data_IF_934152095630
#
_entry.id   IF_934152095630
#
_cell.length_a   1.000
_cell.length_b   1.000
_cell.length_c   1.000
_cell.angle_alpha   90.00
_cell.angle_beta   90.00
_cell.angle_gamma   90.00
#
_symmetry.space_group_name_H-M   'P 1'
#
loop_
_entity.id
_entity.type
_entity.pdbx_description
1 polymer ?
#
# COMPACT_ATOMS: atom_id res chain seq x y z
N UNK A 1 -31.97 17.97 46.09
CA UNK A 1 -32.10 17.72 44.55
C UNK A 1 -30.72 18.58 43.92
N UNK A 2 -29.81 19.97 44.37
CA UNK A 2 -28.92 20.18 44.04
C UNK A 2 -27.67 19.28 43.92
N UNK A 3 -27.46 17.88 44.71
CA UNK A 3 -26.30 17.69 44.27
C UNK A 3 -26.33 16.20 43.85
N UNK A 4 -27.43 15.72 43.23
CA UNK A 4 -27.86 15.01 42.25
C UNK A 4 -27.33 15.60 40.84
N UNK A 5 -28.50 16.89 40.47
CA UNK A 5 -28.00 17.19 39.34
C UNK A 5 -26.18 17.47 39.33
N UNK A 6 -25.58 18.29 40.46
CA UNK A 6 -23.89 17.71 39.89
C UNK A 6 -23.27 16.83 39.75
N UNK A 7 -24.07 15.97 40.69
CA UNK A 7 -23.45 14.75 40.18
C UNK A 7 -23.59 13.67 38.50
N UNK A 8 -24.11 14.40 37.94
CA UNK A 8 -24.74 14.04 36.45
C UNK A 8 -23.82 15.16 35.76
N UNK A 9 -24.13 16.26 35.97
CA UNK A 9 -22.91 16.66 35.01
C UNK A 9 -21.55 17.02 35.18
N UNK A 10 -21.39 16.13 36.54
CA UNK A 10 -19.86 15.77 36.19
C UNK A 10 -19.51 14.25 35.68
N UNK A 11 -20.50 13.46 35.54
CA UNK A 11 -20.65 12.27 35.48
C UNK A 11 -20.64 12.31 33.78
N UNK A 12 -21.38 13.22 33.12
CA UNK A 12 -21.70 13.32 31.24
C UNK A 12 -20.04 14.37 31.46
N UNK A 13 -20.10 15.15 31.61
CA UNK A 13 -18.31 16.03 31.36
C UNK A 13 -17.09 14.54 31.22
N UNK A 14 -17.12 13.67 32.29
CA UNK A 14 -15.90 12.73 32.27
C UNK A 14 -16.35 12.19 30.91
N UNK A 15 -17.45 11.43 30.41
CA UNK A 15 -17.84 10.81 29.71
C UNK A 15 -17.34 11.50 28.26
N UNK A 16 -17.27 13.08 28.55
CA UNK A 16 -17.18 13.61 26.72
C UNK A 16 -15.64 13.85 26.99
N UNK A 17 -15.10 14.26 28.47
CA UNK A 17 -13.67 14.32 28.64
C UNK A 17 -12.95 12.72 27.76
N UNK A 18 -13.25 11.58 28.46
CA UNK A 18 -13.16 10.45 27.94
C UNK A 18 -12.78 9.98 26.12
N UNK A 19 -13.91 10.83 25.36
CA UNK A 19 -14.29 10.59 24.31
C UNK A 19 -13.19 10.89 23.44
N UNK A 20 -12.93 12.57 23.45
CA UNK A 20 -12.09 13.20 22.98
C UNK A 20 -10.64 12.72 23.43
N UNK A 21 -10.34 12.09 24.30
CA UNK A 21 -8.93 11.32 24.61
C UNK A 21 -8.60 10.16 23.89
N UNK A 22 -9.54 9.49 23.15
CA UNK A 22 -9.81 8.20 22.45
C UNK A 22 -9.67 8.37 21.14
N UNK A 23 -9.67 9.43 20.62
CA UNK A 23 -9.50 9.77 19.06
C UNK A 23 -8.40 9.82 18.24
N UNK A 24 -6.97 10.24 19.18
CA UNK A 24 -5.76 9.92 19.22
C UNK A 24 -5.26 8.67 20.04
N UNK A 25 -5.32 7.83 19.65
CA UNK A 25 -4.53 6.70 20.52
C UNK A 25 -3.79 6.08 19.38
N UNK A 26 -2.48 6.39 19.43
CA UNK A 26 -1.11 6.21 18.56
C UNK A 26 -0.95 6.88 17.39
N UNK A 27 0.09 8.16 18.23
CA UNK A 27 0.64 8.78 17.11
C UNK A 27 1.94 8.04 16.11
N UNK A 28 1.31 7.21 15.62
CA UNK A 28 2.79 6.13 15.16
C UNK A 28 2.56 6.62 13.82
N UNK A 29 3.16 7.57 13.37
CA UNK A 29 3.30 7.85 12.11
C UNK A 29 4.58 7.34 11.63
N UNK A 30 4.92 6.46 11.67
CA UNK A 30 6.59 5.71 11.70
C UNK A 30 5.95 4.97 10.11
N UNK A 31 6.93 5.32 9.45
CA UNK A 31 6.73 4.30 7.72
C UNK A 31 6.97 2.79 7.78
N UNK A 32 5.40 2.42 7.87
CA UNK A 32 5.62 0.84 7.68
C UNK A 32 6.60 0.31 7.45
N UNK A 33 6.81 -0.66 7.94
CA UNK A 33 8.21 -1.84 7.64
C UNK A 33 7.79 -2.34 6.28
N UNK A 34 8.78 -2.00 5.10
CA UNK A 34 8.85 -2.57 4.03
C UNK A 34 9.49 -4.33 4.03
N UNK A 35 7.90 -4.88 4.22
CA UNK A 35 8.81 -6.04 3.87
C UNK A 35 8.87 -6.37 2.53
N UNK A 36 9.93 -6.48 1.93
CA UNK A 36 10.55 -7.08 0.57
C UNK A 36 10.63 -8.17 0.73
N UNK A 37 9.14 -8.56 0.77
CA UNK A 37 9.29 -10.41 0.56
C UNK A 37 8.78 -10.53 -0.96
N UNK A 38 9.36 -10.81 -2.05
CA UNK A 38 9.05 -11.01 -3.51
C UNK A 38 8.13 -12.38 -2.97
N UNK A 39 7.17 -11.80 -3.63
CA UNK A 39 5.95 -12.97 -3.75
C UNK A 39 6.24 -13.81 -4.80
N UNK A 40 7.32 -13.52 -5.73
CA UNK A 40 7.48 -14.52 -6.82
C UNK A 40 9.29 -14.74 -6.68
N UNK A 41 8.92 -16.23 -7.34
CA UNK A 41 11.20 -16.56 -7.35
C UNK A 41 11.57 -15.62 -8.41
N UNK A 42 13.25 -16.17 -8.62
CA UNK A 42 13.70 -15.47 -9.49
C UNK A 42 13.92 -15.04 -10.34
N UNK A 43 13.66 -13.99 -11.31
CA UNK A 43 13.67 -13.75 -12.40
C UNK A 43 14.34 -15.08 -13.44
N UNK A 44 13.00 -15.46 -14.48
CA UNK A 44 13.98 -16.86 -15.20
C UNK A 44 14.25 -16.21 -16.57
N UNK A 45 13.51 -14.88 -17.04
CA UNK A 45 14.13 -14.46 -18.11
C UNK A 45 14.19 -12.57 -17.85
N UNK A 46 14.96 -11.98 -19.00
CA UNK A 46 15.04 -10.58 -18.83
C UNK A 46 14.12 -9.96 -19.51
N UNK A 47 13.42 -8.51 -18.70
CA UNK A 47 12.82 -7.86 -19.72
C UNK A 47 12.65 -7.53 -21.19
N UNK A 48 14.19 -7.73 -21.95
CA UNK A 48 14.88 -7.19 -23.12
C UNK A 48 14.52 -8.71 -23.83
N UNK A 49 14.56 -9.70 -23.65
CA UNK A 49 14.64 -10.92 -24.34
C UNK A 49 13.08 -11.27 -24.02
N UNK A 50 11.85 -11.09 -23.09
CA UNK A 50 10.38 -10.99 -23.19
C UNK A 50 9.85 -10.12 -24.18
N UNK A 51 10.50 -9.14 -24.53
CA UNK A 51 9.76 -8.01 -25.35
C UNK A 51 10.63 -8.14 -26.43
N UNK A 52 11.37 -8.72 -26.96
CA UNK A 52 11.93 -9.43 -28.37
C UNK A 52 10.72 -10.80 -28.64
N UNK A 53 9.83 -11.17 -27.57
CA UNK A 53 9.16 -12.18 -28.23
C UNK A 53 7.73 -11.82 -29.11
N UNK A 54 7.69 -10.03 -28.86
CA UNK A 54 6.22 -9.31 -29.14
C UNK A 54 6.74 -9.96 -30.87
N UNK A 55 5.78 -10.08 -31.61
CA UNK A 55 5.39 -10.50 -33.27
C UNK A 55 5.28 -8.86 -33.71
N UNK A 56 5.78 -8.56 -34.87
CA UNK A 56 5.91 -7.15 -35.64
C UNK A 56 4.00 -7.20 -36.12
N UNK A 57 3.44 -8.51 -36.17
CA UNK A 57 1.83 -7.94 -36.26
C UNK A 57 1.14 -9.21 -35.42
N UNK A 58 -0.29 -8.97 -34.81
CA UNK A 58 -1.01 -9.74 -33.89
C UNK A 58 -0.60 -9.91 -32.14
N UNK A 59 -0.45 -10.85 -31.79
CA UNK A 59 0.45 -10.63 -30.43
C UNK A 59 0.54 -11.89 -29.76
N UNK A 60 1.64 -11.74 -29.03
CA UNK A 60 2.37 -13.05 -28.21
C UNK A 60 1.45 -13.32 -27.22
N UNK A 61 1.20 -14.96 -27.08
CA UNK A 61 0.26 -15.00 -25.70
C UNK A 61 1.20 -15.79 -25.02
N UNK A 62 1.46 -15.02 -23.81
CA UNK A 62 2.32 -15.80 -22.65
C UNK A 62 1.32 -17.55 -22.34
N UNK A 63 2.41 -18.29 -22.02
CA UNK A 63 1.67 -19.79 -21.99
C UNK A 63 0.94 -19.82 -20.52
N UNK A 64 -0.35 -20.56 -20.41
CA UNK A 64 -1.09 -20.92 -18.94
C UNK A 64 -0.09 -22.09 -18.44
N UNK A 65 0.35 -22.77 -19.41
CA UNK A 65 0.86 -23.95 -18.14
C UNK A 65 2.58 -23.93 -18.99
N UNK A 66 3.25 -25.27 -18.22
CA UNK A 66 4.59 -25.07 -18.43
C UNK A 66 5.51 -23.87 -17.21
N UNK A 67 6.74 -23.99 -17.73
CA UNK A 67 7.77 -23.22 -17.12
C UNK A 67 7.38 -22.26 -16.84
N UNK A 68 7.54 -21.32 -15.42
CA UNK A 68 7.39 -19.68 -15.37
C UNK A 68 7.68 -18.96 -16.18
N UNK A 69 7.48 -17.76 -16.36
CA UNK A 69 7.98 -16.61 -17.84
C UNK A 69 8.00 -15.38 -16.39
N UNK A 70 9.33 -15.84 -15.62
CA UNK A 70 9.05 -14.55 -14.53
C UNK A 70 10.29 -13.73 -14.53
N UNK A 71 10.19 -11.93 -15.09
CA UNK A 71 11.18 -11.52 -15.21
C UNK A 71 10.63 -9.50 -14.08
N UNK A 72 12.15 -9.02 -13.92
CA UNK A 72 11.94 -7.83 -13.07
C UNK A 72 11.85 -6.57 -14.45
N UNK A 73 10.81 -5.68 -13.56
CA UNK A 73 10.36 -4.60 -14.60
C UNK A 73 10.46 -3.15 -13.50
N UNK A 74 10.93 -2.38 -13.88
CA UNK A 74 10.53 -1.06 -13.61
C UNK A 74 9.18 -0.38 -13.86
N UNK A 75 8.17 -0.13 -13.15
CA UNK A 75 6.60 0.46 -13.10
C UNK A 75 7.53 2.26 -13.23
N UNK A 76 7.50 2.86 -14.13
CA UNK A 76 7.34 4.39 -14.57
C UNK A 76 5.86 4.91 -14.73
N UNK A 77 5.10 5.33 -13.75
CA UNK A 77 4.39 6.08 -13.66
C UNK A 77 4.54 7.91 -14.03
N UNK A 78 4.34 8.13 -15.20
CA UNK A 78 4.23 9.08 -15.26
C UNK A 78 3.05 9.67 -15.02
N UNK A 79 3.02 10.48 -13.65
CA UNK A 79 1.80 11.62 -13.91
C UNK A 79 1.93 12.85 -14.57
N UNK A 80 0.77 13.49 -14.45
CA UNK A 80 -0.13 14.87 -15.50
C UNK A 80 1.44 15.58 -15.59
N UNK A 81 2.43 15.26 -14.42
CA UNK A 81 3.05 16.64 -13.88
C UNK A 81 4.76 16.05 -14.02
N UNK A 82 4.67 14.90 -14.44
CA UNK A 82 6.22 14.16 -14.85
C UNK A 82 7.01 14.54 -13.84
N UNK A 83 6.92 14.04 -12.86
CA UNK A 83 8.09 14.11 -11.72
C UNK A 83 8.71 12.41 -11.56
N UNK A 84 9.80 12.25 -12.79
CA UNK A 84 10.18 10.97 -12.52
C UNK A 84 11.17 11.00 -10.91
N UNK A 85 11.05 10.35 -9.90
CA UNK A 85 11.80 9.99 -8.80
C UNK A 85 12.73 8.98 -9.28
N UNK A 86 13.90 10.00 -9.96
CA UNK A 86 15.30 9.29 -10.30
C UNK A 86 15.79 8.97 -9.09
N UNK A 87 16.13 7.77 -8.41
CA UNK A 87 17.25 7.76 -7.78
C UNK A 87 18.63 7.25 -8.38
#
# INVERSE_FOLDING_TARGET
MKTYTTIKTLVFAAIVAATFNSCVKDDDWNAPEVLCNNRFDAPTTTMAAFAALAPATGTYKVPADGAPVIFDAYVVSSDESGNFYKT
#
